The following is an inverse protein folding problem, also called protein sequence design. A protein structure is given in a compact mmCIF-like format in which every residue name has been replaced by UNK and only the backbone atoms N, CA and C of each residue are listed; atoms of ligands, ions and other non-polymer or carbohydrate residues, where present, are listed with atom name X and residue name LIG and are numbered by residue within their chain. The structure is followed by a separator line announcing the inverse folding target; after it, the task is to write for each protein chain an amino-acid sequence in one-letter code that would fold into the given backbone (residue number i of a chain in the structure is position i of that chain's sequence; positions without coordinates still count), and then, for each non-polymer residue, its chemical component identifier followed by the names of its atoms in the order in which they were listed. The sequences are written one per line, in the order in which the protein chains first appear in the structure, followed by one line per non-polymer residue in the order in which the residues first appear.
data_IF_364576851215
#
_entry.id   IF_364576851215
#
_cell.length_a   1.000
_cell.length_b   1.000
_cell.length_c   1.000
_cell.angle_alpha   90.00
_cell.angle_beta   90.00
_cell.angle_gamma   90.00
#
_symmetry.space_group_name_H-M   'P 1'
#
loop_
_entity.id
_entity.type
_entity.pdbx_description
1 polymer ?
#
# COMPACT_ATOMS: atom_id res chain seq x y z
N UNK A 1 6.45 -9.45 2.82
CA UNK A 1 5.46 -8.91 3.67
C UNK A 1 5.10 -7.43 2.80
N UNK A 2 4.06 -6.69 3.60
CA UNK A 2 3.86 -5.40 2.93
C UNK A 2 4.11 -4.72 4.27
N UNK A 3 3.30 -3.80 4.58
CA UNK A 3 2.82 -2.33 5.24
C UNK A 3 1.65 -2.34 5.24
N UNK A 4 0.99 -1.65 6.19
CA UNK A 4 -0.63 -1.34 5.99
C UNK A 4 -1.09 -0.72 7.44
N UNK A 5 -1.75 0.13 7.22
CA UNK A 5 -2.16 1.48 8.13
C UNK A 5 -3.50 0.65 8.44
N UNK A 6 -3.91 -0.43 9.28
CA UNK A 6 -4.64 -0.95 9.55
C UNK A 6 -6.27 -0.64 10.40
N UNK A 7 -5.79 0.65 11.00
CA UNK A 7 -6.92 1.52 11.34
C UNK A 7 -7.76 2.66 10.30
N UNK A 8 -6.60 2.32 9.04
CA UNK A 8 -7.47 3.31 8.13
C UNK A 8 -8.75 2.40 6.96
N UNK A 9 -8.51 1.06 6.99
CA UNK A 9 -9.56 -0.05 6.51
C UNK A 9 -10.65 0.07 6.16
N UNK A 10 -11.23 0.28 5.32
CA UNK A 10 -12.51 0.51 4.59
C UNK A 10 -12.83 2.09 4.59
N UNK A 11 -11.78 2.86 4.42
CA UNK A 11 -11.98 4.37 3.40
C UNK A 11 -11.27 4.38 2.51
N UNK A 12 -11.55 5.19 1.90
CA UNK A 12 -10.80 5.89 1.13
C UNK A 12 -10.24 6.81 0.58
N UNK A 13 -9.71 7.47 -0.63
CA UNK A 13 -9.19 6.56 -1.64
C UNK A 13 -8.00 5.72 -1.17
N UNK A 14 -7.76 4.43 -1.49
CA UNK A 14 -6.99 3.51 -0.94
C UNK A 14 -5.35 4.21 -2.48
N UNK A 15 -4.12 4.40 -1.24
CA UNK A 15 -2.83 4.66 -1.69
C UNK A 15 -1.94 3.45 -1.52
N UNK A 16 -1.07 3.74 -2.83
CA UNK A 16 -0.06 2.61 -2.21
C UNK A 16 1.34 2.97 -2.95
N UNK A 17 2.34 2.46 -2.00
CA UNK A 17 3.72 3.46 -2.39
C UNK A 17 4.89 2.14 -2.68
N UNK A 18 5.14 2.16 -3.44
CA UNK A 18 6.18 1.03 -3.89
C UNK A 18 7.61 1.05 -3.81
N UNK A 19 8.37 0.98 -2.88
CA UNK A 19 9.74 1.28 -2.76
C UNK A 19 10.66 0.07 -2.18
N UNK A 20 12.19 0.46 -2.71
CA UNK A 20 12.84 -0.37 -2.41
C UNK A 20 13.36 -1.01 -0.65
N UNK A 21 12.87 -2.04 -0.78
CA UNK A 21 13.12 -2.85 0.89
C UNK A 21 14.55 -2.26 1.57
N UNK A 22 14.97 -1.84 2.34
CA UNK A 22 16.17 -1.37 2.68
C UNK A 22 17.29 -2.95 2.90
N UNK A 23 18.58 -2.81 3.48
CA UNK A 23 19.09 -3.98 3.52
C UNK A 23 18.62 -4.41 3.98
N UNK A 24 18.73 -5.81 4.31
CA UNK A 24 17.74 -6.88 5.19
C UNK A 24 16.52 -6.67 5.70
N UNK A 25 15.64 -5.85 4.97
CA UNK A 25 14.48 -5.69 5.23
C UNK A 25 13.23 -6.77 4.25
N UNK A 26 12.37 -6.96 4.00
CA UNK A 26 11.70 -7.35 3.45
C UNK A 26 10.28 -6.80 3.04
N UNK A 27 9.82 -5.23 3.59
CA UNK A 27 8.66 -4.53 3.00
C UNK A 27 8.79 -3.51 1.68
N UNK A 28 8.06 -3.83 0.77
CA UNK A 28 8.44 -3.09 -0.80
C UNK A 28 7.57 -2.52 -0.69
N UNK A 29 6.03 -2.55 -0.22
CA UNK A 29 4.44 -1.93 -0.24
C UNK A 29 4.53 -1.45 1.30
N UNK A 30 3.70 -0.33 0.65
CA UNK A 30 3.12 0.91 2.06
C UNK A 30 1.56 0.70 1.82
N UNK A 31 0.64 0.71 2.26
CA UNK A 31 -1.08 0.90 1.92
C UNK A 31 -1.85 1.56 3.15
N UNK A 32 -2.27 2.41 2.82
CA UNK A 32 -3.46 3.27 3.75
C UNK A 32 -4.42 3.24 3.06
N UNK A 33 -5.77 3.77 3.56
CA UNK A 33 -6.84 4.24 3.30
C UNK A 33 -7.19 5.78 3.73
N UNK A 34 -8.03 6.81 2.83
CA UNK A 34 -8.09 7.64 2.72
C UNK A 34 -6.75 8.46 3.24
N UNK A 35 -7.04 9.25 4.80
CA UNK A 35 -5.90 10.53 4.94
C UNK A 35 -4.55 9.78 5.29
N UNK A 36 -3.54 10.16 5.00
CA UNK A 36 -2.18 9.56 5.92
C UNK A 36 -1.75 10.69 7.00
N UNK A 37 -1.06 9.57 7.30
CA UNK A 37 -0.45 10.59 9.37
C UNK A 37 0.73 9.83 9.35
N UNK A 38 1.63 10.82 9.49
CA UNK A 38 3.23 10.91 10.27
C UNK A 38 3.59 10.02 11.18
N UNK A 39 2.41 9.07 11.74
CA UNK A 39 2.43 8.61 13.36
C UNK A 39 3.99 7.52 13.02
N UNK A 40 5.01 7.11 13.33
CA UNK A 40 5.79 6.21 13.49
C UNK A 40 4.97 4.74 13.47
N UNK A 41 4.15 4.66 14.67
CA UNK A 41 3.45 3.29 14.72
C UNK A 41 2.00 3.37 13.52
N UNK A 42 1.92 4.26 12.71
CA UNK A 42 1.18 4.09 11.22
C UNK A 42 0.47 3.17 10.41
N UNK A 43 1.60 2.42 10.17
CA UNK A 43 2.15 1.14 9.54
C UNK A 43 2.31 -0.03 10.31
N UNK A 44 1.66 -1.08 10.25
CA UNK A 44 1.39 -2.66 10.72
C UNK A 44 2.29 -3.63 9.44
N UNK A 45 3.30 -4.43 9.72
CA UNK A 45 3.70 -5.31 8.71
C UNK A 45 2.83 -6.29 8.43
N UNK A 46 2.10 -6.73 7.58
CA UNK A 46 1.34 -7.61 7.09
C UNK A 46 1.79 -8.74 6.14
N UNK A 47 1.43 -9.72 5.96
CA UNK A 47 2.02 -11.32 5.81
C UNK A 47 1.47 -11.11 4.30
N UNK A 48 2.10 -11.01 3.00
CA UNK A 48 1.50 -11.04 1.35
C UNK A 48 0.17 -11.98 1.71
N UNK A 49 0.71 -13.14 1.81
CA UNK A 49 -0.89 -14.21 1.84
C UNK A 49 -2.14 -13.92 2.45
N UNK A 50 -2.19 -12.79 3.68
CA UNK A 50 -3.21 -12.45 4.32
C UNK A 50 -3.62 -11.07 4.03
N UNK A 51 -3.01 -10.47 2.84
CA UNK A 51 -3.32 -9.02 2.19
C UNK A 51 -4.74 -9.15 1.33
N UNK A 52 -4.81 -10.59 0.59
CA UNK A 52 -5.91 -10.85 0.15
C UNK A 52 -7.13 -10.73 0.70
N UNK A 53 -7.24 -11.22 2.45
CA UNK A 53 -8.19 -10.95 2.96
C UNK A 53 -8.38 -9.84 3.30
N UNK A 54 -7.64 -8.99 3.67
CA UNK A 54 -7.82 -7.66 4.44
C UNK A 54 -7.94 -6.12 3.72
N UNK A 55 -6.98 -6.63 2.13
CA UNK A 55 -7.14 -5.18 1.45
C UNK A 55 -7.02 -5.85 0.08
N UNK A 56 -8.00 -6.68 -0.55
CA UNK A 56 -7.80 -7.42 -1.86
C UNK A 56 -7.54 -6.62 -2.84
N UNK A 57 -7.93 -5.58 -3.09
CA UNK A 57 -7.90 -4.40 -4.09
C UNK A 57 -6.37 -4.03 -4.75
N UNK A 58 -5.72 -4.38 -3.81
CA UNK A 58 -4.07 -3.86 -3.95
C UNK A 58 -3.43 -4.58 -4.58
N UNK A 59 -3.94 -5.99 -4.42
CA UNK A 59 -3.22 -7.31 -4.80
C UNK A 59 -2.84 -7.19 -6.18
N UNK A 60 -2.74 -7.00 -7.28
CA UNK A 60 -2.64 -6.65 -8.70
C UNK A 60 -1.42 -5.66 -8.19
N UNK A 61 -1.44 -4.89 -7.86
CA UNK A 61 0.06 -3.90 -7.69
C UNK A 61 1.00 -4.19 -7.20
N UNK A 62 1.24 -5.61 -6.74
CA UNK A 62 2.21 -5.90 -6.16
C UNK A 62 3.87 -6.30 -6.88
N UNK A 63 2.99 -6.37 -8.29
CA UNK A 63 4.45 -6.89 -9.68
C UNK A 63 4.59 -5.50 -10.35
N UNK A 64 3.84 -4.40 -9.39
CA UNK A 64 4.47 -3.08 -10.37
C UNK A 64 5.93 -2.78 -9.66
N UNK A 65 7.38 -2.21 -10.64
CA UNK A 65 8.21 -2.19 -10.64
C UNK A 65 8.17 -0.92 -9.28
N UNK A 66 9.46 -1.17 -8.55
CA UNK A 66 9.99 -0.17 -7.34
C UNK A 66 10.09 1.30 -8.02
N UNK A 67 9.02 2.23 -6.98
CA UNK A 67 9.07 3.62 -7.18
C UNK A 67 7.50 3.72 -8.24
N UNK A 68 7.18 2.71 -7.98
CA UNK A 68 5.57 2.75 -8.53
C UNK A 68 4.90 3.79 -6.99
N UNK A 69 3.83 4.31 -7.54
CA UNK A 69 2.44 4.78 -6.57
C UNK A 69 1.15 5.05 -7.32
N UNK A 70 0.33 4.43 -6.70
CA UNK A 70 -0.97 4.34 -7.25
C UNK A 70 -1.84 5.37 -6.24
N UNK A 71 -2.87 5.94 -6.66
CA UNK A 71 -4.25 5.69 -5.58
C UNK A 71 -5.62 5.64 -6.45
N UNK A 72 -6.57 4.94 -6.00
CA UNK A 72 -7.99 4.34 -6.41
C UNK A 72 -8.65 4.04 -5.47
N UNK A 73 -10.29 4.36 -6.09
CA UNK A 73 -11.51 4.93 -5.09
C UNK A 73 -12.33 3.68 -5.66
N UNK A 74 -13.85 3.80 -5.10
CA UNK A 74 -14.54 3.17 -5.26
C UNK A 74 -15.50 3.42 -6.22
N UNK A 75 -15.22 4.58 -6.88
CA UNK A 75 -16.27 5.34 -7.64
C UNK A 75 -15.37 4.54 -9.61
N UNK A 76 -14.34 3.90 -9.64
CA UNK A 76 -13.41 3.83 -10.94
C UNK A 76 -12.35 4.25 -10.65
N UNK A 77 -11.89 5.51 -10.00
CA UNK A 77 -10.28 6.80 -10.44
C UNK A 77 -9.56 5.52 -9.94
N UNK A 78 -8.58 5.41 -11.09
CA UNK A 78 -7.28 4.52 -10.76
C UNK A 78 -6.15 5.75 -11.37
N UNK A 79 -5.37 5.99 -11.16
CA UNK A 79 -3.99 6.63 -11.29
C UNK A 79 -2.89 5.83 -10.55
N UNK A 80 -1.98 5.60 -11.53
CA UNK A 80 -0.98 4.92 -11.37
C UNK A 80 0.52 5.57 -11.98
N UNK A 81 1.66 5.35 -10.82
CA UNK A 81 2.72 6.28 -11.79
C UNK A 81 4.07 5.97 -10.92
N UNK A 82 4.73 6.68 -11.56
CA UNK A 82 6.36 6.29 -11.38
C UNK A 82 7.03 7.62 -10.49
N UNK A 83 7.60 7.66 -9.26
CA UNK A 83 8.47 8.71 -9.08
C UNK A 83 10.42 8.34 -9.51
N UNK A 84 11.01 9.08 -10.60
CA UNK A 84 12.29 8.96 -10.45
C UNK A 84 12.76 9.33 -9.70
#
# INVERSE_FOLDING_TARGET
MVAVALSTLGRMPISGVGQAAPEGGNISWFFHCGEYCDATDFYQPVHTAHLCEVLPAVVKYLRLPVGTRFIIDDQGYEDVWRVE
#
